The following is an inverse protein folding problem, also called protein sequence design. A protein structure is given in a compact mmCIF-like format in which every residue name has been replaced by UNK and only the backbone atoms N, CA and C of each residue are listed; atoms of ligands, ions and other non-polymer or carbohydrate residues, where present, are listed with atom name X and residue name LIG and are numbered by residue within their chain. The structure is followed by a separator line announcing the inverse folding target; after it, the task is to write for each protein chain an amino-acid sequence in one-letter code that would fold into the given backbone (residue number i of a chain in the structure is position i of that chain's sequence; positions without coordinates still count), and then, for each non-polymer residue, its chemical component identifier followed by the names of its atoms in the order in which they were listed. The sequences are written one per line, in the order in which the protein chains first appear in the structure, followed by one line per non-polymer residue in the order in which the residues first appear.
data_IF_940582460268
#
_entry.id   IF_940582460268
#
_cell.length_a   1.000
_cell.length_b   1.000
_cell.length_c   1.000
_cell.angle_alpha   90.00
_cell.angle_beta   90.00
_cell.angle_gamma   90.00
#
_symmetry.space_group_name_H-M   'P 1'
#
loop_
_entity.id
_entity.type
_entity.pdbx_description
1 polymer ?
#
# COMPACT_ATOMS: atom_id res chain seq x y z
N UNK A 1 -19.91 -12.97 20.08
CA UNK A 1 -19.72 -13.01 18.39
C UNK A 1 -20.52 -12.43 18.16
N UNK A 2 -20.18 -11.25 16.94
CA UNK A 2 -21.12 -9.99 16.62
C UNK A 2 -22.45 -10.79 15.62
N UNK A 3 -22.04 -11.33 15.09
CA UNK A 3 -23.09 -12.27 13.69
C UNK A 3 -23.10 -11.40 12.37
N UNK A 4 -22.41 -10.23 12.79
CA UNK A 4 -22.50 -9.71 11.45
C UNK A 4 -21.54 -10.27 10.23
N UNK A 5 -21.89 -10.18 9.18
CA UNK A 5 -20.48 -10.67 7.85
C UNK A 5 -20.06 -9.65 7.41
N UNK A 6 -18.94 -9.79 7.41
CA UNK A 6 -17.73 -8.80 6.91
C UNK A 6 -18.41 -8.27 5.46
N UNK A 7 -18.14 -6.94 5.13
CA UNK A 7 -18.35 -6.93 3.66
C UNK A 7 -17.85 -7.39 2.52
N UNK A 8 -18.58 -7.55 1.37
CA UNK A 8 -17.56 -8.35 0.33
C UNK A 8 -17.62 -7.17 -0.88
N UNK A 9 -18.10 -5.96 -0.70
CA UNK A 9 -18.21 -5.22 -1.57
C UNK A 9 -17.25 -3.98 -1.53
N UNK A 10 -16.54 -3.52 -2.17
CA UNK A 10 -15.50 -2.42 -1.76
C UNK A 10 -16.78 -1.04 -1.73
N UNK A 11 -16.29 -0.30 -1.07
CA UNK A 11 -17.28 1.14 -1.26
C UNK A 11 -16.43 2.03 -0.36
N UNK A 12 -16.34 3.12 -0.88
CA UNK A 12 -15.50 4.39 0.00
C UNK A 12 -15.58 4.84 1.34
N UNK A 13 -16.45 3.92 2.36
CA UNK A 13 -16.00 3.70 3.26
C UNK A 13 -15.53 2.78 3.61
N UNK A 14 -15.37 1.93 2.86
CA UNK A 14 -14.65 0.63 2.70
C UNK A 14 -13.06 0.77 3.20
N UNK A 15 -13.13 1.92 1.93
CA UNK A 15 -11.37 2.21 1.39
C UNK A 15 -10.55 3.17 2.55
N UNK A 16 -11.78 3.61 3.19
CA UNK A 16 -11.21 5.06 4.47
C UNK A 16 -11.22 4.42 5.55
N UNK A 17 -11.99 3.33 5.90
CA UNK A 17 -10.97 2.55 7.40
C UNK A 17 -10.26 1.53 6.84
N UNK A 18 -10.18 0.54 5.91
CA UNK A 18 -8.83 0.30 5.28
C UNK A 18 -7.95 1.15 5.77
N UNK A 19 -7.78 2.28 4.77
CA UNK A 19 -6.78 3.45 4.41
C UNK A 19 -6.05 3.49 6.38
N UNK A 20 -7.06 4.13 6.71
CA UNK A 20 -7.15 4.64 8.25
C UNK A 20 -6.50 3.50 8.92
N UNK A 21 -6.99 2.09 9.39
CA UNK A 21 -6.65 1.41 9.89
C UNK A 21 -5.49 0.40 9.39
N UNK A 22 -4.72 0.73 8.36
CA UNK A 22 -3.27 -0.56 7.99
C UNK A 22 -2.41 1.07 7.92
N UNK A 23 -2.88 1.97 7.70
CA UNK A 23 -1.64 3.13 8.01
C UNK A 23 -1.28 3.73 9.52
N UNK A 24 -2.44 3.25 10.19
CA UNK A 24 -2.56 3.47 11.47
C UNK A 24 -1.80 2.10 12.41
N UNK A 25 -1.57 0.96 11.90
CA UNK A 25 -0.37 0.47 11.47
C UNK A 25 1.14 0.25 11.58
N UNK A 26 1.00 1.10 10.36
CA UNK A 26 2.40 1.34 9.79
C UNK A 26 3.12 1.95 10.38
N UNK A 27 2.31 3.21 11.18
CA UNK A 27 3.15 3.86 12.07
C UNK A 27 3.68 3.27 12.78
N UNK A 28 3.07 2.39 13.24
CA UNK A 28 3.38 1.20 14.50
C UNK A 28 4.55 0.43 14.41
N UNK A 29 4.67 -0.15 13.17
CA UNK A 29 5.76 -0.83 12.80
C UNK A 29 6.96 -0.33 13.06
N UNK A 30 7.67 -1.61 13.79
CA UNK A 30 9.10 -1.52 13.95
C UNK A 30 10.25 -1.13 12.54
N UNK A 31 10.00 -1.93 11.26
CA UNK A 31 10.45 -1.78 10.14
C UNK A 31 9.87 -1.16 9.41
N UNK A 32 8.91 -0.73 9.16
CA UNK A 32 8.88 0.49 8.22
C UNK A 32 7.92 1.63 8.54
N UNK A 33 7.82 1.41 9.46
CA UNK A 33 7.34 2.90 10.12
C UNK A 33 8.28 4.21 10.13
N UNK A 34 9.46 3.99 10.77
CA UNK A 34 10.28 4.87 10.62
C UNK A 34 10.96 5.69 8.80
N UNK A 35 10.37 4.88 8.40
CA UNK A 35 10.60 4.87 6.56
C UNK A 35 9.78 6.24 6.35
N UNK A 36 8.36 5.92 7.07
CA UNK A 36 6.96 6.33 6.82
C UNK A 36 7.26 7.92 7.28
N UNK A 37 7.69 8.17 8.36
CA UNK A 37 8.12 8.55 9.60
C UNK A 37 9.05 9.81 8.96
N UNK A 38 10.05 9.02 8.40
CA UNK A 38 11.10 9.99 8.10
C UNK A 38 10.44 10.79 6.84
N UNK A 39 9.61 10.49 5.44
CA UNK A 39 9.10 10.79 4.51
C UNK A 39 7.97 11.80 5.27
N UNK A 40 7.00 11.58 6.02
CA UNK A 40 5.96 12.49 5.73
C UNK A 40 6.12 13.05 7.24
N UNK A 41 6.82 13.12 8.45
CA UNK A 41 6.78 13.67 9.51
C UNK A 41 5.31 13.42 10.13
N UNK A 42 5.18 14.60 10.93
CA UNK A 42 3.65 13.80 11.86
C UNK A 42 2.62 13.69 11.52
N UNK A 43 2.36 15.05 10.04
CA UNK A 43 0.88 15.66 9.11
C UNK A 43 0.87 14.24 8.40
N UNK A 44 0.10 13.27 8.89
CA UNK A 44 -0.05 12.07 7.47
C UNK A 44 -1.60 12.44 7.44
N UNK A 45 -2.16 13.06 7.22
CA UNK A 45 -3.44 13.31 6.91
C UNK A 45 -3.27 14.01 5.39
N UNK A 46 -2.82 14.49 4.94
CA UNK A 46 -2.65 14.53 3.70
C UNK A 46 -2.37 13.52 2.82
N UNK A 47 -1.73 12.58 2.96
CA UNK A 47 -1.28 11.77 2.53
C UNK A 47 -2.42 10.54 2.45
N UNK A 48 -2.48 10.21 3.98
CA UNK A 48 -3.97 9.37 3.98
C UNK A 48 -5.03 9.60 3.09
N UNK A 49 -5.75 11.44 2.82
CA UNK A 49 -6.22 11.41 1.87
C UNK A 49 -6.19 10.91 0.21
N UNK A 50 -4.81 11.45 0.04
CA UNK A 50 -4.19 10.72 -1.44
C UNK A 50 -4.57 9.43 -1.37
N UNK A 51 -4.06 8.56 -0.41
CA UNK A 51 -4.29 7.24 -0.32
C UNK A 51 -5.82 6.62 -0.74
N UNK A 52 -6.64 7.49 -0.10
CA UNK A 52 -8.12 7.30 -0.15
C UNK A 52 -8.42 7.10 -1.80
N UNK A 53 -7.59 8.62 -2.28
CA UNK A 53 -8.44 8.50 -3.40
C UNK A 53 -7.43 7.40 -4.68
N UNK A 54 -6.25 7.18 -4.22
CA UNK A 54 -5.32 5.82 -4.92
C UNK A 54 -6.34 4.72 -4.85
N UNK A 55 -7.09 4.22 -3.53
CA UNK A 55 -7.23 2.83 -3.93
C UNK A 55 -8.75 2.92 -4.16
N UNK A 56 -9.50 4.23 -4.36
CA UNK A 56 -11.09 4.41 -4.73
C UNK A 56 -10.32 4.42 -6.41
N UNK A 57 -9.15 4.65 -7.35
CA UNK A 57 -9.05 4.89 -8.57
C UNK A 57 -8.82 3.62 -9.13
N UNK A 58 -8.01 2.68 -8.20
CA UNK A 58 -7.73 1.45 -8.69
C UNK A 58 -8.77 0.30 -8.41
N UNK A 59 -9.81 0.63 -7.80
CA UNK A 59 -10.86 0.00 -7.05
C UNK A 59 -11.83 -0.09 -7.71
N UNK A 60 -12.00 1.29 -7.55
CA UNK A 60 -13.74 1.55 -8.07
C UNK A 60 -13.71 2.38 -9.40
N UNK A 61 -12.57 2.79 -10.03
CA UNK A 61 -12.95 3.57 -11.20
C UNK A 61 -13.13 4.70 -10.91
N UNK A 62 -12.90 5.70 -9.96
CA UNK A 62 -13.14 6.56 -9.38
C UNK A 62 -12.76 7.82 -10.20
N UNK A 63 -11.39 7.45 -10.86
CA UNK A 63 -10.34 8.38 -11.10
C UNK A 63 -10.05 9.49 -10.53
N UNK A 64 -10.17 9.38 -9.19
CA UNK A 64 -9.97 10.48 -8.20
C UNK A 64 -8.28 11.06 -8.22
N UNK A 65 -7.18 9.69 -8.30
CA UNK A 65 -5.98 9.88 -7.77
C UNK A 65 -4.92 9.90 -9.50
N UNK A 66 -4.58 10.99 -9.29
CA UNK A 66 -3.92 11.45 -10.87
C UNK A 66 -2.43 11.30 -10.66
N UNK A 67 -1.69 11.04 -8.88
CA UNK A 67 -0.43 10.92 -8.97
C UNK A 67 0.39 9.81 -10.08
N UNK A 68 1.59 9.48 -9.58
CA UNK A 68 2.41 8.59 -9.67
C UNK A 68 3.18 7.92 -8.84
N UNK A 69 2.86 6.53 -8.37
CA UNK A 69 3.08 5.84 -7.35
C UNK A 69 4.66 5.83 -7.42
N UNK A 70 5.43 5.99 -8.35
CA UNK A 70 6.80 5.77 -8.18
C UNK A 70 7.79 6.73 -8.24
N UNK A 71 7.32 8.02 -8.44
CA UNK A 71 7.79 8.95 -8.29
C UNK A 71 7.65 9.30 -6.86
N UNK A 72 6.55 9.13 -6.53
CA UNK A 72 6.84 8.96 -4.54
C UNK A 72 7.71 8.50 -3.84
N UNK A 73 7.91 7.50 -4.39
CA UNK A 73 8.43 6.30 -4.11
C UNK A 73 9.88 5.99 -4.12
N UNK A 74 10.15 6.25 -5.15
CA UNK A 74 11.74 6.82 -5.79
C UNK A 74 12.97 6.88 -4.75
N UNK A 75 12.15 8.22 -3.75
CA UNK A 75 13.54 8.71 -3.28
C UNK A 75 13.62 7.77 -2.16
N UNK A 76 12.94 7.26 -1.57
CA UNK A 76 12.97 6.01 -0.17
C UNK A 76 13.68 5.22 -0.47
N UNK A 77 14.81 4.69 0.58
CA UNK A 77 15.64 3.91 0.70
C UNK A 77 14.86 2.26 1.12
N UNK A 78 13.88 2.00 -0.01
CA UNK A 78 13.18 0.89 -0.02
C UNK A 78 13.91 -0.16 -0.43
N UNK A 79 13.81 -1.72 0.40
CA UNK A 79 13.88 -2.78 -0.35
C UNK A 79 13.05 -4.09 -0.29
N UNK A 80 13.03 -5.30 -0.71
CA UNK A 80 12.56 -6.37 -0.76
C UNK A 80 11.97 -6.34 0.43
N UNK A 81 12.45 -6.42 1.20
CA UNK A 81 11.73 -6.95 2.83
C UNK A 81 10.85 -6.23 3.35
N UNK A 82 11.06 -4.73 2.87
CA UNK A 82 9.94 -3.20 3.41
C UNK A 82 8.65 -3.76 2.38
N UNK A 83 8.63 -4.13 1.12
CA UNK A 83 7.50 -4.95 0.67
C UNK A 83 7.06 -5.84 0.95
N UNK A 84 7.81 -7.07 1.81
CA UNK A 84 6.73 -8.07 1.73
C UNK A 84 6.54 -7.81 3.73
N UNK A 85 6.84 -6.45 4.35
CA UNK A 85 6.37 -6.00 5.64
C UNK A 85 4.81 -5.46 5.30
N UNK A 86 4.99 -4.86 4.29
CA UNK A 86 4.07 -3.62 3.84
C UNK A 86 2.73 -4.45 3.34
N UNK A 87 2.54 -5.84 2.39
CA UNK A 87 1.79 -6.78 2.34
C UNK A 87 1.62 -7.58 2.88
N UNK A 88 2.08 -8.01 4.42
CA UNK A 88 1.94 -8.69 5.54
C UNK A 88 0.78 -7.59 6.20
N UNK A 89 1.28 -6.69 6.30
CA UNK A 89 0.27 -5.80 7.58
C UNK A 89 -0.93 -5.78 6.10
N UNK A 90 -0.91 -5.33 5.43
CA UNK A 90 -2.40 -5.16 4.54
C UNK A 90 -2.95 -6.33 4.28
N UNK A 91 -2.73 -7.48 4.23
CA UNK A 91 -3.13 -8.49 3.71
C UNK A 91 -4.23 -8.81 4.96
N UNK A 92 -3.43 -8.82 6.29
CA UNK A 92 -4.23 -9.09 7.75
C UNK A 92 -4.89 -7.91 8.10
N UNK A 93 -4.72 -6.83 7.74
CA UNK A 93 -5.98 -5.79 7.58
C UNK A 93 -6.83 -5.67 6.79
N UNK A 94 -6.67 -6.23 5.51
CA UNK A 94 -7.97 -6.25 4.71
C UNK A 94 -8.39 -7.59 4.92
N UNK A 95 -8.04 -8.52 5.96
CA UNK A 95 -8.38 -9.73 6.02
C UNK A 95 -9.68 -9.66 7.56
N UNK A 96 -9.32 -8.90 7.99
CA UNK A 96 -10.46 -8.35 9.20
C UNK A 96 -11.07 -7.01 8.99
N UNK A 97 -11.26 -6.19 7.67
CA UNK A 97 -12.07 -5.43 7.42
C UNK A 97 -13.21 -5.92 6.35
N UNK A 98 -12.94 -6.96 5.41
CA UNK A 98 -13.94 -7.53 4.08
C UNK A 98 -13.35 -8.78 3.92
N UNK A 99 -14.21 -9.91 3.09
CA UNK A 99 -14.14 -10.54 2.72
C UNK A 99 -14.89 -11.08 1.03
N UNK A 100 -14.96 -11.87 0.78
CA UNK A 100 -15.29 -12.56 -1.14
C UNK A 100 -14.43 -11.98 -1.84
N UNK A 101 -15.39 -11.10 -3.00
CA UNK A 101 -14.30 -10.31 -3.69
C UNK A 101 -13.68 -8.89 -3.69
N UNK A 102 -13.93 -8.53 -2.47
CA UNK A 102 -13.37 -7.36 -2.05
C UNK A 102 -12.14 -7.50 -1.40
N UNK A 103 -11.93 -8.53 -0.37
CA UNK A 103 -10.83 -9.13 0.31
C UNK A 103 -9.90 -9.12 -1.25
N UNK A 104 -10.76 -9.86 -2.09
CA UNK A 104 -9.25 -10.82 -3.29
C UNK A 104 -8.86 -9.58 -4.00
N UNK A 105 -9.86 -8.51 -4.26
CA UNK A 105 -9.64 -7.66 -5.29
C UNK A 105 -8.45 -6.23 -4.21
N UNK A 106 -8.58 -5.91 -3.24
CA UNK A 106 -7.30 -5.20 -2.21
C UNK A 106 -6.36 -6.10 -2.56
N UNK A 107 -6.38 -7.07 -1.82
CA UNK A 107 -4.99 -8.20 -2.27
C UNK A 107 -4.12 -8.30 -3.29
N UNK A 108 -5.05 -8.87 -4.48
CA UNK A 108 -4.55 -8.43 -6.13
C UNK A 108 -4.07 -7.27 -5.89
N UNK A 109 -4.77 -6.02 -6.24
CA UNK A 109 -4.11 -4.98 -6.70
C UNK A 109 -2.45 -4.40 -5.27
N UNK A 110 -2.77 -4.97 -4.16
CA UNK A 110 -1.58 -4.40 -3.53
C UNK A 110 -0.40 -5.09 -3.89
N UNK A 111 -0.90 -6.53 -4.63
CA UNK A 111 0.81 -7.46 -5.12
C UNK A 111 0.99 -6.77 -6.13
N UNK A 112 0.13 -6.23 -6.86
CA UNK A 112 0.47 -5.87 -8.59
C UNK A 112 1.34 -4.42 -7.85
N UNK A 113 0.80 -3.52 -7.38
CA UNK A 113 1.51 -2.16 -6.97
C UNK A 113 2.69 -2.80 -6.31
N UNK A 114 2.64 -3.33 -5.18
CA UNK A 114 4.26 -3.63 -4.73
C UNK A 114 5.53 -4.47 -5.83
N UNK A 115 4.72 -5.49 -6.64
CA UNK A 115 5.95 -5.67 -7.60
C UNK A 115 5.75 -5.13 -8.47
N UNK A 116 5.16 -4.00 -8.83
CA UNK A 116 5.25 -2.60 -10.10
C UNK A 116 6.17 -1.74 -9.08
N UNK A 117 6.19 -1.54 -7.88
CA UNK A 117 6.99 -0.28 -7.48
C UNK A 117 8.51 -1.23 -7.03
N UNK A 118 8.61 -2.28 -6.80
CA UNK A 118 9.81 -2.68 -7.31
C UNK A 118 10.57 -3.19 -8.35
N UNK A 119 9.65 -3.33 -9.26
CA UNK A 119 10.29 -2.98 -10.77
C UNK A 119 10.80 -2.25 -10.98
N UNK A 120 10.19 -0.79 -10.64
CA UNK A 120 10.67 0.33 -10.82
C UNK A 120 11.62 0.88 -10.02
N UNK A 121 12.14 0.42 -8.87
CA UNK A 121 13.25 0.72 -7.90
C UNK A 121 14.36 -0.09 -8.36
N UNK A 122 14.05 -1.55 -8.98
CA UNK A 122 14.92 -2.47 -9.94
C UNK A 122 15.26 -3.33 -8.32
N UNK A 123 14.56 -4.08 -7.86
CA UNK A 123 14.59 -4.27 -6.84
C UNK A 123 13.19 -5.69 -6.68
N UNK A 124 13.96 -6.53 -5.68
CA UNK A 124 12.66 -8.03 -5.70
C UNK A 124 13.35 -9.00 -6.85
N UNK A 125 12.19 -9.76 -6.96
CA UNK A 125 12.52 -11.17 -7.95
C UNK A 125 12.71 -10.92 -9.36
N UNK A 126 12.09 -9.45 -9.78
CA UNK A 126 11.64 -9.37 -11.24
C UNK A 126 13.45 -8.32 -11.45
N UNK A 127 14.10 -8.03 -10.80
CA UNK A 127 15.22 -6.73 -10.84
C UNK A 127 15.79 -7.31 -12.08
N UNK A 128 16.96 -6.28 -12.45
CA UNK A 128 17.70 -6.65 -13.65
C UNK A 128 18.77 -6.29 -12.96
N UNK A 129 19.76 -6.96 -13.28
CA UNK A 129 21.05 -7.18 -12.71
C UNK A 129 21.72 -6.20 -14.03
N UNK A 130 22.33 -4.65 -13.15
CA UNK A 130 22.58 -3.78 -14.28
C UNK A 130 23.88 -2.60 -13.95
N UNK A 131 25.10 -3.39 -14.46
CA UNK A 131 26.28 -2.69 -13.63
C UNK A 131 26.21 -1.77 -13.73
N UNK A 132 25.44 -0.82 -14.24
CA UNK A 132 25.94 0.33 -14.24
C UNK A 132 25.47 1.36 -12.70
N UNK A 133 24.32 0.24 -12.04
CA UNK A 133 23.78 0.84 -10.91
C UNK A 133 24.60 0.72 -9.93
N UNK A 134 25.69 -0.17 -9.89
CA UNK A 134 26.80 0.09 -8.73
C UNK A 134 27.50 1.38 -8.82
N UNK A 135 27.76 1.92 -10.00
CA UNK A 135 28.32 2.86 -10.40
C UNK A 135 27.47 4.15 -9.96
N UNK A 136 26.59 3.95 -9.90
CA UNK A 136 26.15 5.57 -9.60
C UNK A 136 25.86 6.00 -8.17
#
# INVERSE_FOLDING_TARGET
MNGHPLPERISEELIAELVDTFYGRVRQDPLIGPIFLAKLGDDWEPHLAKLRDFWSSVTLMSGRYRGKPQQVHMPLPLETRHFERWLSLFEATVSELCSGPARFLFIDRAHRIAESLQISLNIGPKALDLPQRAAS
#
